data_IF_726252087160
#
_entry.id   IF_726252087160
#
_cell.length_a   1.000
_cell.length_b   1.000
_cell.length_c   1.000
_cell.angle_alpha   90.00
_cell.angle_beta   90.00
_cell.angle_gamma   90.00
#
_symmetry.space_group_name_H-M   'P 1'
#
loop_
_entity.id
_entity.type
_entity.pdbx_description
1 polymer ?
#
# COMPACT_ATOMS: atom_id res chain seq x y z
N UNK A 1 -8.71 -15.88 -4.27
CA UNK A 1 -9.52 -15.27 -3.75
C UNK A 1 -8.78 -13.85 -3.06
N UNK A 2 -9.08 -12.52 -3.26
CA UNK A 2 -8.47 -11.48 -3.43
C UNK A 2 -8.26 -11.12 -2.00
N UNK A 3 -7.08 -10.26 -0.83
CA UNK A 3 -7.09 -10.30 0.18
C UNK A 3 -7.96 -9.41 0.84
N UNK A 4 -7.97 -8.42 -0.07
CA UNK A 4 -8.97 -7.08 0.25
C UNK A 4 -9.93 -6.92 -1.17
N UNK A 5 -11.02 -6.16 -0.19
CA UNK A 5 -11.48 -6.03 -1.29
C UNK A 5 -12.33 -3.91 -1.61
N UNK A 6 -13.02 -3.67 -2.87
CA UNK A 6 -12.84 -2.26 -3.53
C UNK A 6 -13.27 -1.51 -2.27
N UNK A 7 -14.44 -2.11 -1.45
CA UNK A 7 -15.13 -1.84 -0.07
C UNK A 7 -14.39 -1.02 0.82
N UNK A 8 -13.66 -2.09 1.08
CA UNK A 8 -12.27 -1.85 2.32
C UNK A 8 -11.56 -0.92 1.80
N UNK A 9 -11.12 -0.59 0.81
CA UNK A 9 -10.11 0.13 0.19
C UNK A 9 -10.59 1.39 -0.14
N UNK A 10 -12.08 1.70 -0.73
CA UNK A 10 -12.75 3.02 -0.33
C UNK A 10 -12.68 3.45 1.05
N UNK A 11 -13.53 2.85 1.48
CA UNK A 11 -13.94 3.12 3.24
C UNK A 11 -13.01 3.87 3.75
N UNK A 12 -11.39 3.04 3.97
CA UNK A 12 -10.23 3.51 4.24
C UNK A 12 -10.04 4.70 3.69
N UNK A 13 -10.02 4.98 2.86
CA UNK A 13 -9.60 6.75 1.53
C UNK A 13 -8.50 5.96 0.82
N UNK A 14 -8.11 5.16 -0.14
CA UNK A 14 -6.93 4.59 0.13
C UNK A 14 -6.75 5.28 -1.95
N UNK A 15 -8.34 5.28 -2.21
CA UNK A 15 -8.65 6.03 -3.35
C UNK A 15 -7.53 7.00 -4.08
N UNK A 16 -7.85 8.48 -2.69
CA UNK A 16 -7.22 9.37 -2.64
C UNK A 16 -5.76 9.37 -3.14
N UNK A 17 -4.98 9.83 -4.04
CA UNK A 17 -3.82 9.66 -4.53
C UNK A 17 -2.97 11.44 -4.36
N UNK A 18 -2.40 11.73 -5.01
CA UNK A 18 -1.54 13.32 -5.07
C UNK A 18 -2.03 13.63 -5.58
N UNK A 19 -2.06 15.45 -5.42
CA UNK A 19 -2.57 16.51 -6.01
C UNK A 19 -2.17 16.61 -7.57
N UNK A 20 -2.78 16.86 -8.61
CA UNK A 20 -2.36 16.72 -9.81
C UNK A 20 -0.92 17.69 -10.16
N UNK A 21 -0.73 18.50 -9.70
CA UNK A 21 0.74 19.12 -9.79
C UNK A 21 1.88 18.68 -8.75
N UNK A 22 1.16 17.80 -8.43
CA UNK A 22 2.69 16.80 -7.21
C UNK A 22 2.59 15.28 -7.90
N UNK A 23 2.05 14.91 -8.78
CA UNK A 23 1.61 13.37 -9.44
C UNK A 23 3.42 13.37 -9.61
N UNK A 24 3.79 12.05 -9.85
CA UNK A 24 4.77 11.46 -10.59
C UNK A 24 4.36 10.54 -11.95
N UNK A 25 4.23 11.13 -13.51
CA UNK A 25 3.80 10.52 -14.09
C UNK A 25 4.04 9.30 -14.43
N UNK A 26 4.81 8.54 -13.72
CA UNK A 26 4.68 6.75 -13.92
C UNK A 26 3.69 6.16 -13.20
N UNK A 27 2.95 6.83 -12.60
CA UNK A 27 1.47 6.24 -11.95
C UNK A 27 0.52 6.31 -13.01
N UNK A 28 0.62 7.02 -13.92
CA UNK A 28 -0.73 7.19 -15.15
C UNK A 28 -1.24 5.92 -15.42
N UNK A 29 -0.71 4.71 -15.33
CA UNK A 29 -1.63 3.49 -15.27
C UNK A 29 -2.66 3.18 -14.28
N UNK A 30 -2.16 3.83 -13.52
CA UNK A 30 -3.19 3.17 -12.13
C UNK A 30 -3.83 4.99 -11.29
N UNK A 31 -4.34 5.59 -12.38
CA UNK A 31 -4.70 6.92 -12.35
C UNK A 31 -5.87 6.48 -12.73
N UNK A 32 -7.45 6.36 -12.03
CA UNK A 32 -8.64 6.62 -12.66
C UNK A 32 -9.15 7.63 -13.40
N UNK A 33 -8.87 8.81 -12.33
CA UNK A 33 -9.67 10.18 -12.80
C UNK A 33 -8.95 11.16 -11.97
N UNK A 34 -9.40 12.34 -12.23
CA UNK A 34 -8.88 13.37 -11.13
C UNK A 34 -10.46 14.18 -11.08
N UNK A 35 -10.05 14.23 -9.92
CA UNK A 35 -11.63 15.38 -8.86
C UNK A 35 -11.10 16.35 -8.35
N UNK A 36 -11.76 18.05 -8.12
CA UNK A 36 -10.91 18.71 -7.77
C UNK A 36 -9.22 18.66 -7.69
N UNK A 37 -8.82 18.61 -7.97
CA UNK A 37 -7.49 18.92 -8.69
C UNK A 37 -6.79 17.52 -7.74
N UNK A 38 -7.08 16.53 -7.53
CA UNK A 38 -6.55 15.32 -6.64
C UNK A 38 -6.93 13.71 -7.80
N UNK A 39 -5.59 13.55 -7.85
CA UNK A 39 -5.71 12.27 -8.82
C UNK A 39 -6.32 10.90 -7.61
N UNK A 40 -7.26 10.22 -8.71
CA UNK A 40 -7.86 9.30 -8.03
C UNK A 40 -7.39 7.77 -8.06
N UNK A 41 -6.74 6.98 -7.02
CA UNK A 41 -6.51 5.62 -7.69
C UNK A 41 -7.62 4.87 -7.85
N UNK A 42 -7.11 4.10 -8.84
CA UNK A 42 -7.90 2.97 -9.51
C UNK A 42 -7.94 1.65 -8.80
N UNK A 43 -8.86 1.35 -7.58
CA UNK A 43 -8.75 0.66 -6.24
C UNK A 43 -8.40 -1.03 -7.19
N UNK A 44 -9.05 -0.91 -8.53
CA UNK A 44 -9.38 -2.79 -8.81
C UNK A 44 -8.09 -2.82 -9.45
N UNK A 45 -6.75 -2.08 -9.82
CA UNK A 45 -5.46 -2.28 -9.65
C UNK A 45 -4.78 -2.61 -8.52
N UNK A 46 -5.35 -1.33 -7.40
CA UNK A 46 -5.11 -1.72 -6.17
C UNK A 46 -4.99 -3.34 -5.54
N UNK A 47 -6.26 -4.08 -5.93
CA UNK A 47 -6.76 -5.30 -5.22
C UNK A 47 -5.46 -6.16 -6.04
N UNK A 48 -5.42 -6.36 -7.44
CA UNK A 48 -4.41 -7.01 -7.83
C UNK A 48 -3.34 -6.65 -7.56
N UNK A 49 -2.42 -5.60 -7.10
CA UNK A 49 -1.43 -5.18 -6.41
C UNK A 49 -0.74 -5.55 -5.11
N UNK A 50 -2.19 -5.64 -4.67
CA UNK A 50 -1.79 -5.78 -3.12
C UNK A 50 -1.76 -7.60 -3.10
N UNK A 51 -2.26 -8.48 -3.74
CA UNK A 51 -1.96 -10.07 -4.00
C UNK A 51 -0.91 -9.91 -4.45
N UNK A 52 -0.43 -9.49 -5.68
CA UNK A 52 1.29 -9.75 -6.38
C UNK A 52 2.24 -9.32 -5.13
N UNK A 53 1.93 -8.20 -4.24
CA UNK A 53 2.91 -7.72 -3.25
C UNK A 53 2.77 -8.96 -2.24
N UNK A 54 2.04 -9.18 -1.71
CA UNK A 54 1.66 -10.43 -0.55
C UNK A 54 2.34 -11.58 -1.26
N UNK A 55 1.62 -12.40 -2.11
CA UNK A 55 2.16 -13.63 -2.58
C UNK A 55 4.31 -13.51 -2.86
N UNK A 56 4.21 -11.76 -3.39
CA UNK A 56 5.86 -11.78 -3.43
C UNK A 56 6.69 -12.26 -1.96
N UNK A 57 6.14 -11.41 -1.13
CA UNK A 57 6.47 -10.96 0.61
C UNK A 57 6.53 -12.84 1.28
N UNK A 58 5.49 -13.83 0.62
CA UNK A 58 5.22 -14.93 1.07
C UNK A 58 6.72 -15.77 0.16
N UNK A 59 6.75 -15.59 -0.97
CA UNK A 59 8.00 -15.97 -1.28
C UNK A 59 9.49 -16.15 -0.61
N UNK A 60 9.61 -14.54 -0.51
CA UNK A 60 10.91 -14.08 0.15
C UNK A 60 11.06 -14.78 1.82
N UNK A 61 9.82 -14.62 2.55
CA UNK A 61 9.93 -15.29 3.85
C UNK A 61 10.22 -17.14 3.97
N UNK A 62 9.42 -17.50 2.80
CA UNK A 62 9.43 -19.16 2.25
C UNK A 62 11.14 -19.25 2.23
N UNK A 63 11.98 -18.37 1.54
CA UNK A 63 13.26 -18.93 1.39
C UNK A 63 14.30 -18.42 2.78
N UNK A 64 13.93 -18.53 4.16
CA UNK A 64 14.46 -17.67 4.81
C UNK A 64 14.96 -16.18 5.07
N UNK A 65 14.73 -15.64 3.99
CA UNK A 65 14.79 -13.87 3.85
C UNK A 65 14.35 -13.18 4.96
N UNK A 66 15.00 -12.05 5.20
CA UNK A 66 14.08 -11.47 6.25
C UNK A 66 13.59 -10.02 5.41
N UNK A 67 12.51 -9.43 5.81
CA UNK A 67 12.02 -8.43 5.56
C UNK A 67 11.90 -7.40 6.39
N UNK A 68 12.40 -6.46 6.18
CA UNK A 68 12.24 -4.88 6.37
C UNK A 68 11.09 -3.99 6.31
N UNK A 69 10.66 -3.58 7.05
CA UNK A 69 9.70 -2.75 7.20
C UNK A 69 9.68 -1.40 7.09
N UNK A 70 9.31 -0.47 6.84
CA UNK A 70 9.64 1.14 7.24
C UNK A 70 8.47 2.32 6.97
N UNK A 71 8.03 2.69 7.80
CA UNK A 71 7.09 3.65 8.04
C UNK A 71 7.63 4.97 8.37
N UNK A 72 7.28 5.77 7.80
CA UNK A 72 8.11 7.39 7.43
C UNK A 72 6.90 8.30 8.38
N UNK A 73 5.64 8.02 8.09
CA UNK A 73 4.31 8.84 7.94
C UNK A 73 3.63 8.51 9.58
N UNK A 74 3.08 9.79 10.12
CA UNK A 74 2.53 9.41 11.90
C UNK A 74 1.59 8.79 11.73
N UNK A 75 1.24 8.77 10.67
CA UNK A 75 -0.37 7.55 11.08
C UNK A 75 -0.22 6.53 10.71
N UNK A 76 0.91 5.93 10.41
CA UNK A 76 1.56 4.51 9.92
C UNK A 76 2.29 3.66 10.76
N UNK A 77 3.23 4.64 11.44
CA UNK A 77 4.29 4.59 12.70
C UNK A 77 3.74 3.40 13.42
N UNK A 78 2.69 3.29 14.49
CA UNK A 78 2.10 2.75 15.29
C UNK A 78 1.72 1.45 14.90
N UNK A 79 0.83 1.29 13.83
CA UNK A 79 -0.28 0.42 12.95
C UNK A 79 0.84 -0.74 12.74
N UNK A 80 2.04 -0.27 11.86
CA UNK A 80 2.78 -1.03 11.38
C UNK A 80 3.73 -1.32 12.04
N UNK A 81 4.40 -0.82 13.22
CA UNK A 81 4.99 -1.57 13.96
C UNK A 81 4.74 -2.57 14.86
N UNK A 82 3.12 -2.13 15.68
CA UNK A 82 2.09 -3.29 16.05
C UNK A 82 1.99 -4.61 14.92
N UNK A 83 2.03 -4.58 14.01
CA UNK A 83 1.29 -5.42 12.94
C UNK A 83 2.44 -6.26 12.63
N UNK A 84 4.29 -5.55 12.61
CA UNK A 84 5.73 -6.67 12.24
C UNK A 84 5.81 -6.91 13.49
N UNK A 85 5.39 -6.28 14.88
CA UNK A 85 5.91 -7.23 15.85
C UNK A 85 5.27 -8.27 16.16
N UNK A 86 4.37 -8.24 15.84
CA UNK A 86 3.22 -9.86 15.70
C UNK A 86 3.52 -10.90 14.96
N UNK A 87 4.47 -10.31 13.99
CA UNK A 87 5.39 -11.84 13.21
C UNK A 87 7.28 -11.74 13.26
N UNK A 88 7.11 -11.18 14.37
CA UNK A 88 8.81 -11.12 14.84
C UNK A 88 9.66 -10.17 13.49
N UNK A 89 8.82 -9.43 12.78
CA UNK A 89 9.73 -8.83 11.89
C UNK A 89 10.46 -7.04 12.57
N UNK A 90 11.62 -6.89 11.55
CA UNK A 90 11.82 -5.57 11.71
C UNK A 90 11.21 -4.55 11.29
N UNK A 91 11.02 -2.94 12.28
CA UNK A 91 10.65 -2.02 11.70
C UNK A 91 11.18 -0.74 11.69
N UNK A 92 12.11 0.00 10.69
CA UNK A 92 12.66 1.01 11.11
C UNK A 92 11.79 2.62 11.08
N UNK A 93 11.78 3.02 12.02
CA UNK A 93 10.97 4.64 11.90
C UNK A 93 12.30 5.98 11.52
N UNK A 94 11.86 6.53 10.72
CA UNK A 94 12.60 7.72 10.20
C UNK A 94 12.03 8.71 9.88
#
# INVERSE_FOLDING_TARGET
MPRTDFKQLLDAGVHFGHLKRKWNPSMAPYIFMEKNGIHIIDLQKTIVKIDEAADALKSIARSGRKVMFVATKKQAKTIVAEKVSAVNLSLIHI
#
